data_IF_213744004400
#
_entry.id   IF_213744004400
#
_cell.length_a   1.000
_cell.length_b   1.000
_cell.length_c   1.000
_cell.angle_alpha   90.00
_cell.angle_beta   90.00
_cell.angle_gamma   90.00
#
_symmetry.space_group_name_H-M   'P 1'
#
loop_
_entity.id
_entity.type
_entity.pdbx_description
1 polymer ?
#
# COMPACT_ATOMS: atom_id res chain seq x y z
N UNK A 1 53.70 -10.94 95.43
CA UNK A 1 52.01 -11.32 95.51
C UNK A 1 50.87 -9.98 94.99
N UNK A 2 50.51 -10.42 94.20
CA UNK A 2 49.07 -10.40 94.20
C UNK A 2 48.75 -9.82 92.51
N UNK A 3 48.27 -11.04 91.52
CA UNK A 3 47.82 -10.59 89.83
C UNK A 3 46.45 -9.83 90.71
N UNK A 4 46.19 -8.82 89.91
CA UNK A 4 45.01 -8.18 89.48
C UNK A 4 44.64 -8.52 87.67
N UNK A 5 43.49 -8.83 87.72
CA UNK A 5 42.92 -9.71 86.23
C UNK A 5 42.61 -8.22 85.72
N UNK A 6 42.95 -7.60 84.38
CA UNK A 6 42.22 -6.77 83.76
C UNK A 6 41.08 -7.64 82.86
N UNK A 7 39.75 -7.03 83.30
CA UNK A 7 38.67 -7.77 82.34
C UNK A 7 38.82 -6.72 80.82
N UNK A 8 39.42 -6.89 79.87
CA UNK A 8 38.65 -6.98 78.55
C UNK A 8 37.27 -6.86 78.19
N UNK A 9 36.94 -5.39 77.95
CA UNK A 9 35.66 -4.81 77.75
C UNK A 9 35.54 -4.83 76.01
N UNK A 10 35.09 -6.13 75.44
CA UNK A 10 34.84 -5.94 73.87
C UNK A 10 33.73 -4.62 73.80
N UNK A 11 34.30 -3.83 73.23
CA UNK A 11 33.37 -2.67 72.22
C UNK A 11 32.93 -3.25 71.04
N UNK A 12 31.50 -3.71 70.66
CA UNK A 12 30.62 -4.05 69.78
C UNK A 12 30.82 -2.76 68.91
N UNK A 13 31.32 -2.59 67.33
CA UNK A 13 31.48 -1.25 66.80
C UNK A 13 29.98 -2.72 65.78
N UNK A 14 28.60 -1.70 66.17
CA UNK A 14 27.69 -1.74 64.52
C UNK A 14 27.90 -1.29 63.78
N UNK A 15 27.95 -2.00 62.94
CA UNK A 15 28.31 -0.83 61.35
C UNK A 15 26.84 -1.01 60.57
N UNK A 16 26.58 -0.52 60.65
CA UNK A 16 25.09 0.59 60.13
C UNK A 16 25.55 0.28 58.51
N UNK A 17 25.57 -0.44 57.46
CA UNK A 17 25.19 -0.70 56.13
C UNK A 17 24.05 -0.09 55.57
N UNK A 18 24.33 1.48 55.41
CA UNK A 18 23.44 2.01 54.70
C UNK A 18 23.21 0.97 52.94
N UNK A 19 22.85 0.90 52.79
CA UNK A 19 22.49 0.00 51.98
C UNK A 19 21.43 1.67 50.53
N UNK A 20 22.17 1.96 49.84
CA UNK A 20 21.67 2.76 49.13
C UNK A 20 20.99 2.25 47.23
N UNK A 21 19.85 2.22 47.47
CA UNK A 21 19.08 1.76 46.57
C UNK A 21 19.19 2.47 45.33
N UNK A 22 19.69 2.15 44.30
CA UNK A 22 19.68 3.66 43.27
C UNK A 22 18.44 2.56 42.06
N UNK A 23 17.21 3.31 42.27
CA UNK A 23 16.73 3.33 41.03
C UNK A 23 16.32 3.55 39.66
N UNK A 24 17.09 2.66 39.15
CA UNK A 24 17.54 2.77 37.61
C UNK A 24 15.73 2.93 37.15
N UNK A 25 15.63 4.05 37.00
CA UNK A 25 14.72 4.53 35.96
C UNK A 25 14.79 4.04 34.37
N UNK A 26 14.25 3.04 33.81
CA UNK A 26 14.19 2.44 32.91
C UNK A 26 13.59 3.63 31.97
N UNK A 27 14.13 4.67 31.34
CA UNK A 27 13.29 5.06 30.05
C UNK A 27 13.29 4.44 29.23
N UNK A 28 11.36 4.01 29.26
CA UNK A 28 10.72 3.34 27.82
C UNK A 28 10.86 4.48 27.22
N UNK A 29 11.83 4.50 26.29
CA UNK A 29 11.81 5.57 24.99
C UNK A 29 10.54 5.10 24.25
N UNK A 30 9.93 5.84 22.95
CA UNK A 30 8.80 5.33 22.08
C UNK A 30 9.68 4.42 21.75
N UNK A 31 9.04 2.93 21.81
CA UNK A 31 9.36 2.19 20.93
C UNK A 31 8.79 2.76 18.82
N UNK A 32 9.61 3.13 18.35
CA UNK A 32 9.65 3.63 16.97
C UNK A 32 9.12 2.15 16.13
N UNK A 33 7.53 1.74 16.25
CA UNK A 33 7.58 0.77 15.31
C UNK A 33 8.01 0.86 14.04
N UNK A 34 8.43 0.19 13.75
CA UNK A 34 9.58 -0.12 11.94
C UNK A 34 8.09 -0.37 11.31
N UNK A 35 6.97 0.16 11.10
CA UNK A 35 5.47 -0.41 10.72
C UNK A 35 6.12 0.26 9.60
N UNK A 36 5.46 -0.19 8.55
CA UNK A 36 6.22 -0.06 6.73
C UNK A 36 4.99 0.01 6.30
N UNK A 37 4.47 1.23 5.34
CA UNK A 37 2.79 1.35 4.99
C UNK A 37 2.72 -0.22 3.97
N UNK A 38 1.77 -0.64 4.20
CA UNK A 38 1.50 -2.30 4.03
C UNK A 38 -0.12 -2.22 3.19
N UNK A 39 0.72 -3.16 1.77
CA UNK A 39 -0.99 -3.65 0.63
C UNK A 39 -1.55 -5.03 1.54
N UNK A 40 -2.59 -4.93 1.89
CA UNK A 40 -3.08 -5.91 2.70
C UNK A 40 -3.69 -6.96 1.72
N UNK A 41 -4.59 -6.90 0.70
CA UNK A 41 -4.84 -7.63 -0.24
C UNK A 41 -5.86 -6.69 -1.76
N UNK A 42 -6.31 -6.83 -2.02
CA UNK A 42 -7.47 -6.26 -2.70
C UNK A 42 -8.93 -7.03 -2.92
N UNK A 43 -9.49 -6.38 -3.14
CA UNK A 43 -11.50 -6.82 -3.69
C UNK A 43 -11.29 -6.54 -5.22
N UNK A 44 -12.44 -6.85 -5.85
CA UNK A 44 -12.83 -6.34 -7.12
C UNK A 44 -14.12 -6.97 -7.58
N UNK A 45 -15.13 -6.06 -8.97
CA UNK A 45 -15.65 -6.33 -9.12
C UNK A 45 -16.64 -5.25 -10.43
N UNK A 46 -16.66 -5.96 -11.35
CA UNK A 46 -17.97 -4.88 -12.24
C UNK A 46 -17.91 -6.05 -13.58
N UNK A 47 -18.29 -5.51 -14.48
CA UNK A 47 -18.31 -6.29 -15.89
C UNK A 47 -17.21 -6.73 -16.93
N UNK A 48 -15.78 -5.98 -16.02
CA UNK A 48 -15.01 -6.50 -16.91
C UNK A 48 -13.97 -7.43 -15.89
N UNK A 49 -14.34 -7.73 -14.83
CA UNK A 49 -13.63 -8.67 -13.49
C UNK A 49 -15.01 -8.92 -12.81
N UNK A 50 -15.49 -9.56 -13.14
CA UNK A 50 -16.76 -10.66 -12.31
C UNK A 50 -15.86 -11.62 -10.94
N UNK A 51 -16.45 -11.76 -10.46
CA UNK A 51 -16.35 -12.40 -9.44
C UNK A 51 -15.66 -14.06 -9.72
N UNK A 52 -14.25 -14.63 -9.13
CA UNK A 52 -13.63 -15.49 -9.54
C UNK A 52 -12.82 -15.09 -11.06
N UNK A 53 -12.64 -13.85 -11.49
CA UNK A 53 -12.10 -13.80 -12.93
C UNK A 53 -10.97 -12.81 -13.20
N UNK A 54 -10.40 -12.59 -11.30
CA UNK A 54 -9.27 -12.59 -11.44
C UNK A 54 -8.04 -12.88 -10.43
N UNK A 55 -6.96 -13.10 -10.62
CA UNK A 55 -6.06 -13.22 -9.82
C UNK A 55 -5.19 -12.63 -8.69
N UNK A 56 -5.40 -12.36 -7.64
CA UNK A 56 -4.53 -10.95 -6.55
C UNK A 56 -3.78 -11.61 -5.53
N UNK A 57 -2.42 -11.49 -6.09
CA UNK A 57 -1.33 -11.77 -5.27
C UNK A 57 -0.39 -9.90 -4.71
N UNK A 58 -0.33 -10.18 -3.19
CA UNK A 58 0.39 -9.28 -2.41
C UNK A 58 1.66 -9.64 -2.50
N UNK A 59 3.06 -9.19 -2.33
CA UNK A 59 4.64 -9.53 -2.04
C UNK A 59 4.03 -10.02 -0.47
N UNK A 60 5.07 -10.57 0.08
CA UNK A 60 5.21 -11.24 1.64
C UNK A 60 5.90 -9.85 2.35
N UNK A 61 5.97 -8.57 1.97
CA UNK A 61 6.26 -7.59 2.68
C UNK A 61 5.39 -6.09 2.59
N UNK A 62 4.56 -6.40 1.85
CA UNK A 62 3.15 -6.04 1.57
C UNK A 62 3.30 -4.60 0.54
N UNK A 63 4.41 -4.71 -0.03
CA UNK A 63 5.25 -3.40 -0.74
C UNK A 63 4.76 -3.41 -2.44
N UNK A 64 4.27 -4.83 -3.05
CA UNK A 64 3.82 -5.26 -4.33
C UNK A 64 2.91 -5.83 -4.20
N UNK A 65 1.46 -4.61 -5.67
CA UNK A 65 0.19 -5.76 -5.24
C UNK A 65 0.32 -6.07 -7.08
N UNK A 66 -0.19 -7.10 -7.72
CA UNK A 66 -0.28 -7.61 -8.85
C UNK A 66 -1.65 -7.87 -9.12
N UNK A 67 -2.25 -7.74 -10.16
CA UNK A 67 -3.62 -8.13 -10.29
C UNK A 67 -3.73 -8.91 -11.56
N UNK A 68 -4.08 -9.85 -12.03
CA UNK A 68 -4.33 -10.79 -13.54
C UNK A 68 -5.47 -10.61 -13.47
N UNK A 69 -6.06 -10.09 -14.71
CA UNK A 69 -7.61 -10.46 -15.38
C UNK A 69 -7.84 -11.74 -16.28
N UNK A 70 -8.70 -12.31 -16.47
CA UNK A 70 -9.17 -13.11 -17.72
C UNK A 70 -9.92 -12.53 -18.55
N UNK A 71 -10.76 -11.54 -17.82
CA UNK A 71 -12.17 -11.58 -18.91
C UNK A 71 -12.23 -9.68 -18.98
N UNK A 72 -11.30 -9.42 -18.63
CA UNK A 72 -11.07 -7.93 -19.27
C UNK A 72 -10.60 -7.55 -20.19
N UNK A 73 -12.11 -7.95 -21.07
CA UNK A 73 -12.30 -7.57 -22.98
C UNK A 73 -13.23 -6.71 -22.91
N UNK A 74 -12.90 -5.84 -23.83
CA UNK A 74 -14.16 -5.07 -23.97
C UNK A 74 -14.07 -5.46 -26.02
N UNK A 75 -15.58 -5.66 -26.71
CA UNK A 75 -15.46 -5.93 -27.82
C UNK A 75 -15.81 -4.68 -28.97
N UNK A 76 -14.90 -4.10 -29.76
CA UNK A 76 -15.62 -3.25 -30.36
C UNK A 76 -16.81 -4.04 -31.23
N UNK A 77 -17.13 -4.61 -31.51
CA UNK A 77 -18.12 -5.09 -32.95
C UNK A 77 -19.26 -5.03 -32.36
N UNK A 78 -19.23 -5.49 -31.11
CA UNK A 78 -20.94 -5.58 -30.04
C UNK A 78 -20.86 -4.49 -28.87
N UNK A 79 -21.53 -3.70 -29.36
CA UNK A 79 -22.48 -2.69 -28.56
C UNK A 79 -22.54 -2.65 -27.19
N UNK A 80 -22.86 -4.05 -26.37
CA UNK A 80 -23.50 -3.98 -25.42
C UNK A 80 -21.70 -4.66 -24.32
N UNK A 81 -20.89 -4.83 -25.70
CA UNK A 81 -19.42 -5.32 -24.94
C UNK A 81 -18.61 -4.05 -25.23
N UNK A 82 -18.91 -3.49 -25.52
CA UNK A 82 -17.40 -2.12 -26.28
C UNK A 82 -17.41 -1.73 -24.86
N UNK A 83 -17.77 -1.69 -23.54
CA UNK A 83 -17.12 -1.12 -22.17
C UNK A 83 -17.22 -2.25 -21.57
N UNK A 84 -16.12 -2.51 -20.75
CA UNK A 84 -15.38 -3.37 -19.81
C UNK A 84 -15.14 -2.02 -18.42
N UNK A 85 -15.33 -2.68 -17.50
CA UNK A 85 -15.53 -2.18 -16.02
C UNK A 85 -15.02 -2.52 -14.80
N UNK A 86 -13.65 -2.63 -13.93
CA UNK A 86 -13.18 -3.27 -13.01
C UNK A 86 -13.47 -2.02 -12.05
N UNK A 87 -13.93 -2.29 -10.83
CA UNK A 87 -13.34 -1.12 -9.24
C UNK A 87 -12.77 -2.47 -8.74
N UNK A 88 -11.63 -1.93 -8.06
CA UNK A 88 -11.00 -2.02 -6.98
C UNK A 88 -11.06 -1.44 -5.96
N UNK A 89 -11.08 -2.12 -4.59
CA UNK A 89 -10.74 -1.94 -3.58
C UNK A 89 -9.50 -2.76 -2.82
N UNK A 90 -8.60 -1.43 -2.38
CA UNK A 90 -7.53 -1.76 -2.38
C UNK A 90 -6.93 -1.16 -0.67
N UNK A 91 -7.44 -2.16 0.32
CA UNK A 91 -6.88 -1.54 2.04
C UNK A 91 -5.14 -1.35 2.04
N UNK A 92 -5.09 -0.41 2.58
CA UNK A 92 -3.78 -0.08 2.79
C UNK A 92 -3.93 0.07 4.41
N UNK A 93 -2.40 -0.44 5.11
CA UNK A 93 -1.98 -0.39 6.39
C UNK A 93 -1.18 1.10 6.06
N UNK A 94 -1.22 2.04 7.17
CA UNK A 94 -0.35 2.64 7.36
C UNK A 94 -0.28 3.15 8.14
N UNK A 95 1.18 3.38 9.25
CA UNK A 95 1.56 3.70 10.27
C UNK A 95 0.54 4.77 10.75
N UNK A 96 0.09 4.77 12.64
CA UNK A 96 0.05 5.85 13.24
C UNK A 96 0.28 7.43 12.96
N UNK A 97 0.01 8.44 12.63
CA UNK A 97 0.41 10.02 12.82
C UNK A 97 1.12 10.35 11.15
N UNK A 98 1.17 9.05 9.66
CA UNK A 98 1.13 9.46 8.50
C UNK A 98 0.07 9.25 7.56
N UNK A 99 0.41 10.31 6.54
CA UNK A 99 -0.87 10.19 5.78
C UNK A 99 -0.10 9.33 4.59
N UNK A 100 -0.90 9.02 3.33
CA UNK A 100 0.15 8.73 1.90
C UNK A 100 -0.32 9.20 0.71
N UNK A 101 0.17 9.22 -0.43
CA UNK A 101 -0.26 9.58 -1.54
C UNK A 101 -0.39 8.12 -2.78
N UNK A 102 -0.96 8.84 -3.53
CA UNK A 102 -1.23 7.41 -4.08
C UNK A 102 0.20 6.99 -4.78
N UNK A 103 -0.04 5.39 -5.42
CA UNK A 103 0.93 4.38 -5.99
C UNK A 103 1.29 5.27 -7.51
N UNK A 104 1.72 4.69 -8.54
CA UNK A 104 2.37 4.17 -9.66
C UNK A 104 1.82 2.91 -9.97
N UNK A 105 1.22 2.86 -11.01
CA UNK A 105 0.40 1.88 -11.52
C UNK A 105 0.66 1.55 -12.86
N UNK A 106 0.62 0.27 -12.94
CA UNK A 106 1.31 -0.02 -14.58
C UNK A 106 0.23 -1.33 -14.69
N UNK A 107 -0.30 -0.86 -16.40
CA UNK A 107 -0.97 -1.80 -16.78
C UNK A 107 -0.66 -2.10 -18.21
N UNK A 108 -0.94 -3.42 -18.68
CA UNK A 108 -0.69 -4.68 -19.60
C UNK A 108 -2.23 -4.82 -20.25
N UNK A 109 -1.72 -4.92 -21.23
CA UNK A 109 -2.90 -5.56 -22.31
C UNK A 109 -2.42 -5.17 -23.94
N UNK A 110 -3.55 -6.00 -24.83
CA UNK A 110 -3.42 -5.78 -26.24
C UNK A 110 -4.61 -5.23 -26.54
N UNK A 111 -4.68 -4.79 -27.93
CA UNK A 111 -5.61 -3.89 -28.47
C UNK A 111 -5.50 -5.00 -30.62
N UNK A 112 -6.36 -5.44 -30.41
CA UNK A 112 -6.53 -6.19 -31.97
C UNK A 112 -6.66 -5.17 -33.13
N UNK A 113 -6.08 -5.98 -34.05
CA UNK A 113 -6.20 -5.04 -35.37
C UNK A 113 -7.48 -4.45 -36.02
N UNK A 114 -7.37 -3.11 -36.78
CA UNK A 114 -9.10 -2.44 -36.80
C UNK A 114 -9.75 -1.93 -35.52
N UNK A 115 -8.81 -2.19 -34.63
CA UNK A 115 -9.39 -1.83 -33.25
C UNK A 115 -8.98 -0.43 -32.53
N UNK A 116 -9.44 0.46 -31.83
CA UNK A 116 -9.07 1.33 -31.25
C UNK A 116 -9.28 1.10 -29.52
N UNK A 117 -8.48 1.04 -28.23
CA UNK A 117 -8.82 1.00 -27.35
C UNK A 117 -8.20 1.94 -26.41
N UNK A 118 -9.19 2.27 -25.55
CA UNK A 118 -9.16 3.49 -24.79
C UNK A 118 -9.59 3.04 -23.21
N UNK A 119 -8.37 2.62 -22.66
CA UNK A 119 -7.96 2.34 -21.30
C UNK A 119 -7.97 4.24 -20.33
N UNK A 120 -9.08 4.32 -19.51
CA UNK A 120 -9.31 4.94 -18.40
C UNK A 120 -9.18 4.47 -17.16
N UNK A 121 -8.29 4.80 -16.16
CA UNK A 121 -8.20 4.68 -14.41
C UNK A 121 -8.85 5.92 -13.74
N UNK A 122 -9.26 5.76 -13.05
CA UNK A 122 -9.39 6.87 -11.89
C UNK A 122 -9.18 6.18 -10.13
N UNK A 123 -8.20 7.15 -9.84
CA UNK A 123 -7.73 6.59 -8.54
C UNK A 123 -8.22 7.65 -7.03
N UNK A 124 -8.37 7.56 -6.16
CA UNK A 124 -9.39 7.34 -4.79
C UNK A 124 -9.17 7.13 -3.61
N UNK A 125 -8.62 7.76 -2.86
CA UNK A 125 -9.19 7.48 -1.59
C UNK A 125 -10.51 7.66 -1.23
N UNK A 126 -10.94 6.85 -0.44
CA UNK A 126 -12.40 6.58 -0.02
C UNK A 126 -13.12 8.11 0.68
N UNK A 127 -14.16 8.81 0.10
CA UNK A 127 -14.65 9.68 -0.03
C UNK A 127 -13.87 10.93 -0.06
N UNK A 128 -13.06 10.65 -1.42
CA UNK A 128 -12.20 11.75 -2.26
C UNK A 128 -12.44 11.74 -3.29
N UNK A 129 -12.14 12.42 -4.22
CA UNK A 129 -12.14 12.28 -5.89
C UNK A 129 -10.48 12.74 -6.35
N UNK A 130 -10.34 11.91 -7.31
CA UNK A 130 -8.84 11.58 -7.54
C UNK A 130 -8.50 12.16 -8.98
N UNK A 131 -7.04 11.48 -9.21
CA UNK A 131 -6.60 12.09 -10.40
C UNK A 131 -7.48 10.80 -11.28
N UNK A 132 -7.32 11.04 -12.95
CA UNK A 132 -7.68 10.75 -13.90
C UNK A 132 -6.78 10.02 -14.96
N UNK A 133 -6.43 8.77 -14.55
CA UNK A 133 -5.71 8.44 -16.69
C UNK A 133 -6.27 8.31 -17.55
N UNK A 134 -5.59 8.34 -18.34
CA UNK A 134 -6.39 8.03 -20.19
C UNK A 134 -5.20 7.78 -21.11
N UNK A 135 -5.14 7.08 -21.78
CA UNK A 135 -4.61 6.08 -23.13
C UNK A 135 -5.24 5.64 -23.67
N UNK A 136 -5.20 5.96 -25.15
CA UNK A 136 -5.92 5.46 -26.06
C UNK A 136 -4.90 4.80 -27.09
N UNK A 137 -4.68 3.57 -27.21
CA UNK A 137 -4.42 2.69 -27.74
C UNK A 137 -5.07 2.16 -30.17
N UNK A 138 -4.20 2.17 -30.67
CA UNK A 138 -5.01 1.96 -31.86
C UNK A 138 -3.72 0.94 -33.31
N UNK A 139 -5.05 -0.13 -33.49
CA UNK A 139 -4.29 -0.86 -34.57
C UNK A 139 -3.66 -1.76 -33.74
N UNK A 140 -3.11 -2.93 -34.08
CA UNK A 140 -2.43 -3.93 -33.30
C UNK A 140 -1.52 -3.61 -32.52
N UNK A 141 -1.72 -3.99 -30.95
CA UNK A 141 -0.66 -2.87 -30.13
C UNK A 141 -0.55 -4.16 -28.98
N UNK A 142 0.49 -4.48 -28.27
CA UNK A 142 0.69 -4.84 -27.18
C UNK A 142 1.35 -4.02 -26.45
N UNK A 143 0.43 -3.17 -25.58
CA UNK A 143 0.71 -2.50 -24.60
C UNK A 143 1.65 -2.32 -23.09
N UNK A 144 2.41 -1.81 -22.42
CA UNK A 144 2.52 -1.91 -21.22
C UNK A 144 2.92 -0.36 -20.90
N UNK A 145 1.92 0.58 -20.22
CA UNK A 145 1.87 1.82 -19.81
C UNK A 145 1.84 1.83 -18.06
N UNK A 146 2.65 2.97 -17.78
CA UNK A 146 2.92 3.62 -16.72
C UNK A 146 2.33 4.34 -16.22
N UNK A 147 1.70 4.66 -14.97
CA UNK A 147 0.38 5.57 -14.84
C UNK A 147 1.53 6.81 -13.56
N UNK A 148 1.99 7.64 -13.21
CA UNK A 148 2.49 8.34 -12.65
C UNK A 148 1.41 8.91 -12.13
N UNK A 149 1.14 8.40 -10.99
CA UNK A 149 -0.42 8.86 -10.01
C UNK A 149 0.31 10.17 -9.20
N UNK A 150 1.61 10.48 -9.14
CA UNK A 150 2.34 11.14 -7.92
C UNK A 150 2.40 12.69 -9.18
N UNK A 151 2.19 12.84 -10.29
CA UNK A 151 2.15 14.00 -10.94
C UNK A 151 0.73 14.97 -11.28
N UNK A 152 -0.43 13.95 -10.67
CA UNK A 152 -1.50 14.81 -11.35
C UNK A 152 -2.15 15.50 -10.41
N UNK A 153 -1.51 15.52 -8.79
CA UNK A 153 -1.94 16.29 -7.92
C UNK A 153 -1.90 15.50 -6.46
N UNK A 154 -1.38 16.20 -5.36
CA UNK A 154 -1.37 15.85 -4.30
C UNK A 154 -2.81 15.12 -3.69
N UNK A 155 -3.30 13.93 -3.89
CA UNK A 155 -4.24 13.13 -2.99
C UNK A 155 -3.66 12.26 -2.25
N UNK A 156 -4.16 13.13 -0.70
CA UNK A 156 -3.53 12.28 0.43
C UNK A 156 -4.65 11.64 1.24
N UNK A 157 -4.03 10.89 1.66
CA UNK A 157 -5.11 9.53 2.59
C UNK A 157 -6.30 10.34 3.90
N UNK A 158 -6.79 9.94 4.55
CA UNK A 158 -6.84 10.12 5.84
C UNK A 158 -5.85 10.12 6.71
N UNK A 159 -5.66 10.84 7.80
CA UNK A 159 -4.00 9.98 9.07
C UNK A 159 -4.36 8.88 9.37
N UNK A 160 -3.27 8.59 9.73
CA UNK A 160 -3.50 7.19 10.32
C UNK A 160 -4.51 6.00 10.08
N UNK A 161 -4.37 4.92 10.82
CA UNK A 161 -4.95 3.70 10.29
C UNK A 161 -4.94 3.33 8.99
N UNK A 162 -5.86 2.10 8.87
CA UNK A 162 -6.11 1.60 7.57
C UNK A 162 -7.01 2.39 6.59
N UNK A 163 -6.40 3.01 5.15
CA UNK A 163 -6.72 3.66 4.31
C UNK A 163 -7.44 2.23 3.24
N UNK A 164 -8.54 2.82 2.24
CA UNK A 164 -8.97 2.19 1.43
C UNK A 164 -8.65 2.67 0.11
N UNK A 165 -7.82 2.70 -1.06
CA UNK A 165 -7.09 3.15 -1.77
C UNK A 165 -8.72 2.39 -3.05
N UNK A 166 -9.33 3.24 -4.03
CA UNK A 166 -10.13 2.78 -4.93
C UNK A 166 -9.49 3.20 -6.13
N UNK A 167 -9.44 2.09 -7.58
CA UNK A 167 -9.66 1.90 -8.74
C UNK A 167 -10.80 1.84 -9.39
N UNK A 168 -11.22 2.44 -10.28
CA UNK A 168 -12.14 2.49 -11.34
C UNK A 168 -11.60 2.61 -12.71
N UNK A 169 -11.19 1.18 -13.14
CA UNK A 169 -10.48 1.14 -14.46
C UNK A 169 -11.94 0.52 -15.11
N UNK A 170 -11.46 0.87 -16.61
CA UNK A 170 -12.45 1.05 -17.59
C UNK A 170 -11.58 1.02 -18.73
N UNK A 171 -12.02 -0.10 -19.95
CA UNK A 171 -11.37 -0.51 -21.49
C UNK A 171 -12.94 0.02 -22.35
N UNK A 172 -12.76 0.46 -23.17
CA UNK A 172 -13.07 0.57 -24.12
C UNK A 172 -12.91 0.07 -25.54
N UNK A 173 -13.57 -0.73 -26.26
CA UNK A 173 -12.70 -1.00 -27.32
C UNK A 173 -14.29 -0.26 -29.08
N UNK A 174 -13.39 0.32 -30.01
CA UNK A 174 -14.00 0.42 -31.07
C UNK A 174 -13.26 0.30 -32.07
N UNK A 175 -14.55 -0.52 -33.11
CA UNK A 175 -13.82 -0.99 -34.46
C UNK A 175 -14.16 -2.96 -34.19
N UNK A 176 -13.43 -3.59 -35.31
CA UNK A 176 -13.79 -4.58 -35.73
C UNK A 176 -13.20 -6.06 -34.49
N UNK A 177 -12.54 -5.42 -33.65
CA UNK A 177 -11.91 -6.45 -32.53
C UNK A 177 -11.59 -6.14 -31.38
N UNK A 178 -11.38 -6.44 -30.29
CA UNK A 178 -11.10 -6.17 -29.05
C UNK A 178 -9.96 -5.50 -28.54
N UNK A 179 -10.28 -5.08 -26.78
CA UNK A 179 -9.25 -4.08 -26.49
C UNK A 179 -9.47 -4.98 -25.00
N UNK A 180 -8.01 -5.36 -24.60
CA UNK A 180 -7.81 -5.94 -23.06
C UNK A 180 -7.05 -5.08 -22.17
N UNK A 181 -7.56 -5.64 -20.94
CA UNK A 181 -6.73 -5.57 -19.64
C UNK A 181 -6.09 -6.73 -19.22
N UNK A 182 -5.01 -7.15 -18.98
CA UNK A 182 -4.43 -8.36 -18.62
C UNK A 182 -3.81 -8.15 -17.43
N UNK A 183 -3.53 -7.20 -17.36
CA UNK A 183 -2.93 -7.16 -15.92
C UNK A 183 -2.88 -5.55 -15.42
N UNK A 184 -3.16 -5.76 -13.84
CA UNK A 184 -2.77 -4.68 -13.09
C UNK A 184 -1.37 -4.72 -11.86
N UNK A 185 -0.37 -3.50 -11.88
CA UNK A 185 0.56 -3.72 -10.81
C UNK A 185 0.35 -2.50 -10.16
N UNK A 186 0.71 -2.57 -9.07
CA UNK A 186 0.69 -1.78 -8.10
C UNK A 186 2.10 -2.24 -7.51
N UNK A 187 3.32 -1.80 -8.23
CA UNK A 187 4.68 -1.96 -7.77
C UNK A 187 5.65 -1.01 -6.83
N UNK A 188 6.22 -1.25 -6.29
CA UNK A 188 7.07 -0.32 -5.68
C UNK A 188 8.76 -0.89 -5.68
N UNK A 189 8.97 -0.63 -7.01
CA UNK A 189 10.53 -1.40 -7.64
C UNK A 189 10.97 -0.17 -7.56
N UNK A 190 12.33 -0.42 -6.25
CA UNK A 190 13.67 0.15 -6.76
C UNK A 190 14.21 1.27 -8.01
N UNK A 191 13.55 2.13 -7.56
CA UNK A 191 14.07 3.20 -8.14
C UNK A 191 12.94 4.75 -8.04
N UNK A 192 13.27 4.77 -6.80
CA UNK A 192 12.98 6.03 -6.18
C UNK A 192 11.50 6.51 -6.54
N UNK A 193 10.40 5.30 -6.49
CA UNK A 193 8.94 5.84 -6.34
C UNK A 193 8.60 5.74 -5.19
N UNK A 194 8.73 7.55 -4.19
CA UNK A 194 7.73 7.15 -3.13
C UNK A 194 6.19 6.90 -2.90
N UNK A 195 6.08 6.30 -2.14
CA UNK A 195 4.88 6.17 -1.51
C UNK A 195 5.46 7.78 -0.94
N UNK A 196 4.75 9.13 -1.45
CA UNK A 196 4.90 9.95 -0.53
C UNK A 196 4.05 10.04 1.15
N UNK A 197 4.63 9.65 1.92
CA UNK A 197 4.44 9.63 3.45
C UNK A 197 4.52 11.30 3.74
N UNK A 198 3.95 11.35 4.71
CA UNK A 198 4.10 12.81 5.61
C UNK A 198 3.41 12.66 7.22
N UNK A 199 3.80 13.09 7.95
CA UNK A 199 3.02 13.28 9.01
C UNK A 199 1.90 14.30 9.47
N UNK A 200 1.36 13.32 9.89
CA UNK A 200 0.08 14.22 9.93
C UNK A 200 0.37 15.75 11.14
N UNK A 201 -0.60 16.42 10.59
CA UNK A 201 -0.26 17.74 11.26
C UNK A 201 -1.62 17.97 12.13
#
# INVERSE_FOLDING_TARGET
MNHQNFKNTSIKFVQVSLAAATLMTASIGPAFSNDKVKIVGAEYGGNGCPEGSASVNVSPDGQELSILFDQFVALGNKSAETRKSCNLSIPIKVPQGFQISLYDADYRGYVAPGTTGKLRAEYFFAGQRGPVFSRTFRGETDYNVRDKLVTVGDVWSRCGDSVNMRVNAAMIANGSGMATVDSFDLAHRGLVYHIKYRSCR
#
